data_IF_019556511142
#
_entry.id   IF_019556511142
#
_cell.length_a   1.000
_cell.length_b   1.000
_cell.length_c   1.000
_cell.angle_alpha   90.00
_cell.angle_beta   90.00
_cell.angle_gamma   90.00
#
_symmetry.space_group_name_H-M   'P 1'
#
loop_
_entity.id
_entity.type
_entity.pdbx_description
1 polymer ?
#
# COMPACT_ATOMS: atom_id res chain seq x y z
N UNK A 1 -21.65 10.58 24.30
CA UNK A 1 -19.99 10.76 24.79
C UNK A 1 -19.59 11.71 24.31
N UNK A 2 -19.31 12.64 24.82
CA UNK A 2 -18.75 14.36 24.40
C UNK A 2 -17.45 14.38 23.30
N UNK A 3 -16.80 14.96 22.90
CA UNK A 3 -15.93 15.04 21.60
C UNK A 3 -14.50 14.86 23.02
N UNK A 4 -14.56 14.79 24.18
CA UNK A 4 -13.41 15.10 24.97
C UNK A 4 -13.57 13.58 25.53
N UNK A 5 -14.75 12.56 25.63
CA UNK A 5 -14.52 11.02 25.82
C UNK A 5 -14.19 10.84 24.68
N UNK A 6 -14.73 10.58 23.87
CA UNK A 6 -14.29 10.19 22.74
C UNK A 6 -12.77 10.01 22.31
N UNK A 7 -12.20 11.41 22.10
CA UNK A 7 -10.82 11.70 22.51
C UNK A 7 -9.75 10.33 23.24
N UNK A 8 -10.36 10.82 24.82
CA UNK A 8 -9.93 9.88 25.77
C UNK A 8 -9.93 8.38 25.35
N UNK A 9 -10.85 8.13 24.73
CA UNK A 9 -11.07 6.53 24.19
C UNK A 9 -9.77 6.61 23.25
N UNK A 10 -10.26 7.25 22.01
CA UNK A 10 -8.71 6.82 21.24
C UNK A 10 -7.60 7.10 21.96
N UNK A 11 -7.34 7.77 22.90
CA UNK A 11 -5.88 7.60 23.44
C UNK A 11 -5.19 6.74 24.16
N UNK A 12 -6.41 5.87 24.54
CA UNK A 12 -6.22 4.47 25.72
C UNK A 12 -6.06 3.36 24.16
N UNK A 13 -6.40 3.37 23.13
CA UNK A 13 -6.23 2.33 21.96
C UNK A 13 -4.70 1.91 21.99
N UNK A 14 -4.96 1.39 20.44
CA UNK A 14 -3.54 0.68 20.14
C UNK A 14 -2.54 2.11 19.75
N UNK A 15 -1.49 1.92 19.71
CA UNK A 15 -0.61 2.65 19.91
C UNK A 15 -0.87 3.69 18.46
N UNK A 16 -0.78 2.99 16.79
CA UNK A 16 -1.28 3.18 15.98
C UNK A 16 -2.65 4.25 16.01
N UNK A 17 -3.63 4.05 16.97
CA UNK A 17 -4.52 4.99 16.73
C UNK A 17 -4.27 6.13 17.84
N UNK A 18 -3.13 5.86 18.92
CA UNK A 18 -2.62 6.67 19.71
C UNK A 18 -2.36 7.82 18.70
N UNK A 19 -1.15 7.54 17.93
CA UNK A 19 -0.57 8.03 16.90
C UNK A 19 -1.33 8.96 15.69
N UNK A 20 -2.53 7.95 15.36
CA UNK A 20 -3.59 8.73 14.16
C UNK A 20 -3.91 10.05 14.73
N UNK A 21 -4.88 9.70 15.88
CA UNK A 21 -5.78 10.71 16.73
C UNK A 21 -4.75 11.92 17.56
N UNK A 22 -3.59 11.82 17.86
CA UNK A 22 -2.58 13.36 17.89
C UNK A 22 -2.78 14.05 16.61
N UNK A 23 -2.03 12.97 15.31
CA UNK A 23 -1.70 13.66 14.17
C UNK A 23 -3.11 14.31 13.26
N UNK A 24 -4.03 13.70 13.17
CA UNK A 24 -5.44 13.70 12.67
C UNK A 24 -6.42 14.34 13.21
N UNK A 25 -6.32 14.34 14.50
CA UNK A 25 -7.77 15.07 15.38
C UNK A 25 -6.66 15.91 16.04
N UNK A 26 -5.61 16.14 16.64
CA UNK A 26 -5.32 17.33 18.02
C UNK A 26 -3.84 17.82 16.92
N UNK A 27 -3.97 17.98 15.45
CA UNK A 27 -2.73 18.72 14.87
C UNK A 27 -1.74 18.72 15.47
N UNK A 28 -1.30 17.76 16.15
CA UNK A 28 0.37 17.45 16.77
C UNK A 28 0.96 15.90 16.65
N UNK A 29 1.36 16.13 15.98
CA UNK A 29 2.37 14.84 14.63
C UNK A 29 3.45 14.12 16.12
N UNK A 30 3.14 13.26 17.09
CA UNK A 30 4.16 12.65 17.44
C UNK A 30 4.73 11.44 17.00
N UNK A 31 6.02 11.93 16.31
CA UNK A 31 6.73 10.75 16.27
C UNK A 31 6.88 9.75 16.80
N UNK A 32 7.83 9.92 18.25
CA UNK A 32 7.59 8.81 19.27
C UNK A 32 6.57 8.36 19.14
N UNK A 33 5.54 8.08 19.06
CA UNK A 33 4.36 7.08 19.29
C UNK A 33 4.00 6.51 17.53
N UNK A 34 4.57 7.58 16.52
CA UNK A 34 4.85 6.45 15.40
C UNK A 34 6.13 5.80 15.37
N UNK A 35 7.29 5.98 16.16
CA UNK A 35 8.20 5.04 16.18
C UNK A 35 8.19 3.33 16.75
N UNK A 36 6.74 4.21 17.99
CA UNK A 36 6.90 2.67 18.79
C UNK A 36 6.01 1.77 18.26
N UNK A 37 5.88 2.46 16.95
CA UNK A 37 4.34 1.05 16.31
C UNK A 37 5.04 -0.17 16.04
N UNK A 38 6.35 -0.25 15.37
CA UNK A 38 6.94 -1.28 14.98
C UNK A 38 7.41 -2.20 16.11
N UNK A 39 7.61 -1.76 17.37
CA UNK A 39 7.77 -2.40 19.19
C UNK A 39 6.03 -3.02 19.80
N UNK A 40 5.51 -1.84 19.28
CA UNK A 40 4.15 -1.99 20.14
C UNK A 40 2.61 -2.29 19.42
N UNK A 41 1.70 -3.10 19.79
CA UNK A 41 0.31 -3.18 19.41
C UNK A 41 0.20 -3.94 18.32
N UNK A 42 -0.18 -3.66 17.37
CA UNK A 42 -0.64 -4.01 15.95
C UNK A 42 0.55 -4.41 14.91
N UNK A 43 1.09 -2.94 15.45
CA UNK A 43 2.46 -3.01 13.61
C UNK A 43 3.54 -4.16 13.88
N UNK A 44 3.88 -4.24 15.56
CA UNK A 44 5.04 -4.96 16.19
C UNK A 44 4.23 -6.81 15.99
N UNK A 45 2.74 -6.97 16.31
CA UNK A 45 2.06 -8.11 15.98
C UNK A 45 2.21 -8.83 14.19
N UNK A 46 1.79 -7.49 13.72
CA UNK A 46 2.17 -7.96 12.02
C UNK A 46 3.61 -8.34 11.61
N UNK A 47 4.50 -7.61 12.31
CA UNK A 47 6.13 -8.04 11.74
C UNK A 47 6.61 -8.99 12.45
N UNK A 48 6.01 -9.40 13.38
CA UNK A 48 6.74 -10.89 14.52
C UNK A 48 5.68 -11.73 13.77
N UNK A 49 5.38 -11.53 12.23
CA UNK A 49 4.85 -12.75 11.55
C UNK A 49 5.35 -12.76 10.30
N UNK A 50 6.22 -12.01 10.55
CA UNK A 50 7.39 -12.01 8.71
C UNK A 50 8.11 -13.62 9.31
N UNK A 51 8.05 -14.68 7.69
CA UNK A 51 8.56 -15.45 7.92
C UNK A 51 9.93 -15.21 7.02
N UNK A 52 11.08 -16.34 8.07
CA UNK A 52 12.48 -16.23 7.01
C UNK A 52 12.67 -15.86 5.57
N UNK A 53 11.87 -16.20 4.87
CA UNK A 53 11.34 -16.02 3.60
C UNK A 53 11.06 -14.53 3.03
N UNK A 54 10.79 -13.92 4.02
CA UNK A 54 10.91 -12.14 4.19
C UNK A 54 9.63 -11.94 3.59
N UNK A 55 8.87 -12.40 3.79
CA UNK A 55 7.32 -12.77 3.10
C UNK A 55 6.38 -12.74 4.64
N UNK A 56 5.00 -12.58 4.11
CA UNK A 56 3.91 -13.04 5.00
C UNK A 56 2.70 -14.03 4.26
N UNK A 57 2.75 -14.37 4.98
CA UNK A 57 1.96 -16.19 4.49
C UNK A 57 2.45 -17.09 2.94
N UNK A 58 2.44 -17.28 2.56
CA UNK A 58 2.72 -18.22 1.33
C UNK A 58 3.56 -17.37 0.08
N UNK A 59 3.72 -16.04 0.22
CA UNK A 59 4.29 -15.42 -0.77
C UNK A 59 3.63 -13.60 -0.71
N UNK A 60 3.57 -13.41 -2.49
CA UNK A 60 3.07 -11.96 -2.47
C UNK A 60 1.56 -11.77 -1.78
N UNK A 61 0.86 -12.75 -2.77
CA UNK A 61 -1.03 -12.05 -2.50
C UNK A 61 -1.44 -13.87 -2.37
N UNK A 62 -0.90 -14.23 -1.43
CA UNK A 62 -1.47 -16.01 -1.01
C UNK A 62 -0.79 -15.92 0.70
N UNK A 63 -2.20 -16.68 1.32
CA UNK A 63 -3.58 -16.71 0.96
C UNK A 63 -3.59 -15.27 0.86
N UNK A 64 -5.28 -15.15 0.16
CA UNK A 64 -5.86 -13.57 0.32
C UNK A 64 -5.29 -12.77 1.55
N UNK A 65 -5.94 -12.43 2.54
CA UNK A 65 -6.38 -11.72 3.85
C UNK A 65 -4.81 -11.55 4.51
N UNK A 66 -4.18 -12.79 4.71
CA UNK A 66 -2.29 -12.52 5.11
C UNK A 66 -1.63 -12.49 4.66
N UNK A 67 -1.75 -12.40 3.90
CA UNK A 67 -0.63 -12.24 2.43
C UNK A 67 0.01 -11.24 2.66
N UNK A 68 1.24 -10.93 2.13
CA UNK A 68 2.51 -9.72 1.92
C UNK A 68 1.74 -8.45 1.63
N UNK A 69 0.71 -8.71 0.34
CA UNK A 69 0.07 -7.69 -0.40
C UNK A 69 -0.57 -7.07 0.85
N UNK A 70 -1.39 -7.69 1.64
CA UNK A 70 -2.60 -6.88 2.72
C UNK A 70 -1.81 -6.93 4.09
N UNK A 71 -1.03 -7.37 4.43
CA UNK A 71 -0.28 -7.02 5.43
C UNK A 71 0.58 -5.66 5.30
N UNK A 72 1.28 -5.32 4.45
CA UNK A 72 1.71 -4.52 3.66
C UNK A 72 0.92 -2.93 4.02
N UNK A 73 -0.25 -3.26 2.80
CA UNK A 73 -1.31 -2.29 3.21
C UNK A 73 -1.81 -2.17 4.67
N UNK A 74 -2.14 -3.09 5.76
CA UNK A 74 -2.58 -2.88 7.19
C UNK A 74 -1.48 -2.21 7.81
N UNK A 75 -0.21 -2.39 7.46
CA UNK A 75 1.10 -1.51 8.05
C UNK A 75 1.25 -0.47 7.59
N UNK A 76 0.89 0.06 6.41
CA UNK A 76 0.81 1.36 6.20
C UNK A 76 -0.52 1.97 6.82
N UNK A 77 -1.45 1.59 6.74
CA UNK A 77 -2.56 2.29 7.22
C UNK A 77 -2.85 2.12 8.69
N UNK A 78 -1.55 1.66 9.60
CA UNK A 78 -1.54 1.44 11.02
C UNK A 78 -0.44 3.05 11.19
N UNK A 79 0.02 3.48 10.01
CA UNK A 79 0.86 4.54 9.94
C UNK A 79 2.30 4.12 10.51
N UNK A 80 2.38 2.96 10.59
CA UNK A 80 4.31 2.42 10.75
C UNK A 80 5.20 3.05 9.95
N UNK A 81 6.29 3.69 10.87
CA UNK A 81 7.71 4.27 10.35
C UNK A 81 7.71 3.55 8.61
N UNK A 82 8.07 4.45 7.84
CA UNK A 82 7.53 4.32 6.44
C UNK A 82 9.57 4.12 5.69
N UNK A 83 10.51 4.18 6.96
CA UNK A 83 11.89 3.90 7.36
C UNK A 83 12.18 2.15 7.59
N UNK A 84 11.31 1.56 8.57
CA UNK A 84 11.27 0.18 8.78
C UNK A 84 11.95 -0.48 7.35
N UNK A 85 13.13 -0.90 8.17
CA UNK A 85 13.78 -1.80 7.24
C UNK A 85 13.40 -3.34 7.03
N UNK A 86 12.59 -3.87 7.47
CA UNK A 86 12.15 -5.29 7.24
C UNK A 86 11.06 -5.29 6.41
N UNK A 87 10.12 -3.96 6.25
CA UNK A 87 9.40 -3.75 5.23
C UNK A 87 9.43 -3.64 3.51
N UNK A 88 11.21 -2.49 3.76
CA UNK A 88 11.93 -2.30 2.82
C UNK A 88 12.22 -3.37 2.37
N UNK A 89 13.42 -4.12 2.88
CA UNK A 89 13.79 -5.58 2.22
C UNK A 89 12.68 -6.24 1.71
N UNK A 90 11.76 -6.58 2.21
CA UNK A 90 10.48 -7.24 1.53
C UNK A 90 10.15 -6.68 0.12
N UNK A 91 10.37 -5.47 0.55
CA UNK A 91 9.49 -4.31 -0.93
C UNK A 91 10.37 -4.71 -2.22
N UNK A 92 11.64 -5.11 -1.60
CA UNK A 92 12.75 -4.69 -2.40
C UNK A 92 12.55 -6.40 -3.15
N UNK A 93 12.76 -7.50 -2.63
CA UNK A 93 12.25 -8.79 -3.42
C UNK A 93 11.16 -8.67 -4.04
N UNK A 94 9.96 -8.04 -3.48
CA UNK A 94 8.95 -8.32 -4.44
C UNK A 94 8.93 -7.79 -5.81
N UNK A 95 9.86 -6.27 -6.08
CA UNK A 95 9.92 -5.81 -7.15
C UNK A 95 11.56 -6.35 -7.79
N UNK A 96 12.33 -7.36 -7.28
CA UNK A 96 12.78 -7.87 -7.87
C UNK A 96 12.41 -9.22 -8.47
N UNK A 97 11.69 -9.94 -7.76
CA UNK A 97 11.23 -11.53 -8.16
C UNK A 97 10.10 -11.38 -8.74
N UNK A 98 8.75 -10.53 -8.83
CA UNK A 98 7.43 -10.67 -8.54
C UNK A 98 6.81 -9.78 -10.03
N UNK A 99 7.84 -8.83 -10.89
CA UNK A 99 7.34 -7.87 -11.39
C UNK A 99 7.53 -8.91 -12.64
N UNK A 100 6.56 -8.55 -13.34
CA UNK A 100 5.47 -9.03 -14.46
C UNK A 100 6.50 -8.52 -15.54
N UNK A 101 6.13 -8.58 -17.31
CA UNK A 101 6.47 -8.77 -18.48
C UNK A 101 5.56 -6.85 -18.71
N UNK A 102 4.38 -7.05 -18.52
CA UNK A 102 3.44 -6.03 -18.00
C UNK A 102 4.35 -4.44 -17.66
N UNK A 103 5.06 -4.76 -16.75
CA UNK A 103 5.35 -3.66 -15.83
C UNK A 103 5.10 -3.68 -14.38
N UNK A 104 3.77 -4.69 -14.11
CA UNK A 104 2.74 -4.25 -13.00
C UNK A 104 3.84 -5.61 -12.14
N UNK A 105 3.48 -5.84 -11.06
CA UNK A 105 3.67 -6.94 -10.19
C UNK A 105 2.24 -7.84 -10.21
N UNK A 106 2.71 -9.38 -10.34
CA UNK A 106 1.83 -9.60 -10.63
C UNK A 106 1.26 -10.65 -8.65
N UNK A 107 -0.07 -10.61 -9.06
CA UNK A 107 -0.51 -11.43 -7.90
C UNK A 107 -1.62 -12.51 -8.44
N UNK A 108 -0.13 -13.69 -8.41
CA UNK A 108 -0.74 -14.53 -8.69
C UNK A 108 -1.58 -15.86 -9.47
N UNK A 109 -1.13 -15.96 -10.74
CA UNK A 109 -1.83 -16.47 -12.05
C UNK A 109 -1.10 -16.94 -13.20
N UNK A 110 -1.94 -18.12 -13.82
CA UNK A 110 -1.68 -18.80 -15.06
C UNK A 110 -0.99 -17.57 -16.53
N UNK A 111 -2.26 -17.06 -16.07
CA UNK A 111 -2.37 -15.78 -17.12
C UNK A 111 -0.91 -14.46 -17.20
N UNK A 112 0.01 -14.56 -16.56
CA UNK A 112 1.04 -13.51 -16.55
C UNK A 112 0.25 -11.97 -16.55
N UNK A 113 -0.84 -11.76 -16.52
CA UNK A 113 -1.05 -10.13 -16.61
C UNK A 113 -1.27 -9.61 -15.35
N UNK A 114 -0.83 -8.65 -14.93
CA UNK A 114 -1.12 -7.44 -13.71
C UNK A 114 -2.37 -7.38 -13.27
N UNK A 115 -2.66 -7.30 -12.02
CA UNK A 115 -4.25 -6.53 -11.73
C UNK A 115 -4.26 -5.21 -11.63
N UNK A 116 -4.83 -4.64 -12.48
CA UNK A 116 -5.01 -3.12 -11.98
C UNK A 116 -5.49 -2.67 -10.64
N UNK A 117 -6.31 -2.82 -10.16
CA UNK A 117 -6.49 -2.66 -8.80
C UNK A 117 -5.52 -3.24 -7.53
N UNK A 118 -4.96 -4.63 -8.04
CA UNK A 118 -3.75 -4.34 -6.85
C UNK A 118 -2.18 -3.55 -7.01
N UNK A 119 -1.94 -3.76 -8.19
CA UNK A 119 -0.75 -2.22 -8.79
C UNK A 119 -1.21 -1.08 -8.43
N UNK A 120 -2.35 -0.62 -8.17
CA UNK A 120 -2.58 0.83 -7.68
C UNK A 120 -2.70 0.78 -6.48
N UNK A 121 -3.25 -0.42 -5.31
CA UNK A 121 -2.68 -0.54 -4.24
C UNK A 121 -1.15 -0.63 -3.77
N UNK A 122 -0.62 -1.24 -4.69
CA UNK A 122 1.21 -1.79 -4.76
C UNK A 122 1.79 0.33 -4.34
N UNK A 123 1.33 0.44 -5.73
CA UNK A 123 2.26 2.25 -5.98
C UNK A 123 1.19 3.16 -4.69
N UNK A 124 0.17 2.30 -3.95
CA UNK A 124 -0.04 3.31 -2.56
C UNK A 124 0.70 3.22 -1.75
N UNK A 125 0.96 1.98 -0.90
CA UNK A 125 1.72 1.49 -0.06
C UNK A 125 3.56 1.65 -0.29
N UNK A 126 4.13 1.49 -1.56
CA UNK A 126 5.41 1.28 -2.18
C UNK A 126 6.13 3.11 -1.71
N UNK A 127 4.92 3.85 -2.84
CA UNK A 127 5.25 4.87 -2.65
C UNK A 127 5.70 5.68 -1.04
N UNK A 128 4.34 5.58 -0.08
CA UNK A 128 4.36 5.64 1.23
C UNK A 128 5.92 5.55 1.75
N UNK A 129 6.18 3.67 1.50
CA UNK A 129 7.32 3.21 2.34
C UNK A 129 8.91 3.72 1.73
N UNK A 130 8.61 4.79 0.64
CA UNK A 130 9.88 5.24 0.43
C UNK A 130 10.35 4.43 -0.47
N UNK A 131 10.10 3.28 -1.47
CA UNK A 131 10.81 2.42 -2.81
C UNK A 131 11.29 3.28 -3.43
N UNK A 132 12.70 2.28 -4.68
CA UNK A 132 13.32 3.27 -4.92
C UNK A 132 12.27 3.92 -6.33
N UNK A 133 12.41 5.25 -7.06
CA UNK A 133 11.17 5.74 -8.01
C UNK A 133 11.24 4.46 -9.06
N UNK A 134 12.69 4.66 -9.68
CA UNK A 134 13.09 3.36 -10.96
C UNK A 134 11.63 2.25 -10.76
N UNK A 135 11.71 1.67 -9.45
CA UNK A 135 10.82 0.38 -9.64
C UNK A 135 9.51 0.60 -10.00
N UNK A 136 9.10 1.74 -9.36
CA UNK A 136 7.66 1.67 -9.86
C UNK A 136 7.35 2.98 -11.50
N UNK A 137 8.31 3.34 -12.14
CA UNK A 137 8.21 3.88 -13.21
C UNK A 137 7.33 3.17 -14.30
N UNK A 138 7.43 1.66 -13.84
CA UNK A 138 6.37 0.79 -15.51
C UNK A 138 5.49 0.39 -14.74
N UNK A 139 5.12 0.35 -13.17
CA UNK A 139 3.81 0.37 -12.78
C UNK A 139 2.85 1.36 -13.13
N UNK A 140 3.55 2.95 -12.89
CA UNK A 140 2.54 4.31 -13.62
C UNK A 140 2.59 3.39 -14.89
N UNK A 141 3.68 3.17 -15.94
CA UNK A 141 3.16 3.07 -17.05
C UNK A 141 2.06 2.03 -17.47
N UNK A 142 2.25 0.85 -16.93
CA UNK A 142 0.94 0.24 -16.89
C UNK A 142 -0.25 0.93 -16.04
N UNK A 143 -0.32 1.60 -15.22
CA UNK A 143 -1.61 1.90 -15.24
C UNK A 143 -2.38 3.37 -15.78
N UNK A 144 -1.27 4.18 -16.59
CA UNK A 144 -1.75 5.09 -17.23
C UNK A 144 -2.28 4.30 -18.40
N UNK A 145 -1.37 3.57 -19.06
CA UNK A 145 -1.50 2.58 -20.39
C UNK A 145 -3.45 2.09 -20.37
N UNK A 146 -3.83 1.75 -18.70
CA UNK A 146 -5.08 0.84 -18.23
C UNK A 146 -6.04 2.05 -17.78
N UNK A 147 -5.57 3.32 -17.95
CA UNK A 147 -6.53 4.30 -17.92
C UNK A 147 -8.01 4.50 -18.95
N UNK A 148 -9.52 3.94 -18.87
CA UNK A 148 -10.76 4.09 -19.74
C UNK A 148 -10.58 5.20 -20.22
N UNK A 149 -11.96 5.16 -21.12
CA UNK A 149 -12.21 6.22 -22.24
C UNK A 149 -12.78 7.07 -21.11
N UNK A 150 -13.74 6.99 -19.94
CA UNK A 150 -14.40 7.15 -19.17
C UNK A 150 -13.70 8.22 -17.89
N UNK A 151 -12.38 7.66 -17.96
CA UNK A 151 -11.48 8.41 -17.05
C UNK A 151 -10.63 7.67 -15.93
N UNK A 152 -11.61 6.48 -15.32
CA UNK A 152 -11.26 5.57 -14.35
C UNK A 152 -10.62 4.40 -14.98
N UNK A 153 -10.63 3.18 -14.01
CA UNK A 153 -9.70 2.07 -13.94
C UNK A 153 -10.92 0.75 -13.73
N UNK A 154 -10.23 0.01 -14.03
CA UNK A 154 -11.42 -1.74 -14.01
C UNK A 154 -10.19 -2.60 -14.37
N UNK A 155 -10.03 -3.56 -13.07
CA UNK A 155 -9.09 -5.10 -13.44
C UNK A 155 -9.26 -5.70 -14.32
N UNK A 156 -10.28 -6.16 -14.70
CA UNK A 156 -11.17 -6.62 -15.97
C UNK A 156 -10.84 -6.02 -17.54
N UNK A 157 -9.88 -4.75 -17.85
CA UNK A 157 -9.69 -4.04 -18.74
C UNK A 157 -8.70 -4.54 -19.76
N UNK A 158 -7.99 -5.37 -18.73
CA UNK A 158 -6.73 -6.07 -19.25
C UNK A 158 -6.76 -7.39 -19.43
N UNK A 159 -7.73 -8.00 -19.04
CA UNK A 159 -7.95 -9.19 -18.79
C UNK A 159 -9.18 -10.03 -19.80
N UNK A 160 -9.87 -9.66 -19.59
CA UNK A 160 -11.73 -10.13 -20.13
C UNK A 160 -11.92 -9.29 -21.40
N UNK A 161 -11.74 -7.77 -20.92
CA UNK A 161 -12.24 -6.63 -21.36
C UNK A 161 -13.11 -6.09 -20.36
N UNK A 162 -13.33 -4.69 -20.33
CA UNK A 162 -14.59 -3.91 -20.07
C UNK A 162 -14.90 -2.79 -20.32
N UNK A 163 -16.26 -2.21 -20.42
CA UNK A 163 -17.00 -1.39 -21.16
C UNK A 163 -16.71 0.17 -20.32
N UNK A 164 -16.84 -0.31 -18.74
CA UNK A 164 -16.43 0.94 -17.65
C UNK A 164 -15.85 0.91 -16.80
N UNK A 165 -15.48 1.93 -15.87
CA UNK A 165 -14.46 1.81 -15.10
C UNK A 165 -15.42 1.04 -13.83
N UNK A 166 -14.50 0.51 -12.69
CA UNK A 166 -15.05 0.48 -11.69
C UNK A 166 -14.90 0.87 -10.35
N UNK A 167 -15.58 1.95 -10.00
CA UNK A 167 -15.56 2.66 -8.34
C UNK A 167 -13.87 1.89 -7.37
N UNK A 168 -14.13 0.34 -7.21
CA UNK A 168 -13.29 0.01 -6.46
C UNK A 168 -11.50 0.37 -7.26
N UNK A 169 -11.71 -0.19 -8.17
CA UNK A 169 -10.47 0.00 -9.14
C UNK A 169 -9.76 1.60 -9.35
N UNK A 170 -10.75 1.97 -9.49
CA UNK A 170 -10.46 3.56 -10.02
C UNK A 170 -10.36 4.41 -8.28
N UNK A 171 -10.59 3.70 -7.07
CA UNK A 171 -10.13 4.54 -6.35
C UNK A 171 -8.94 3.78 -5.43
N UNK A 172 -8.41 2.45 -6.15
CA UNK A 172 -7.08 1.92 -5.56
C UNK A 172 -5.90 2.72 -6.27
N UNK A 173 -6.47 2.90 -7.76
CA UNK A 173 -5.49 3.70 -8.33
C UNK A 173 -5.41 5.13 -8.24
N UNK A 174 -5.95 5.84 -7.80
CA UNK A 174 -6.11 7.45 -8.09
C UNK A 174 -5.66 7.47 -6.33
N UNK A 175 -5.50 7.07 -5.23
CA UNK A 175 -4.87 6.82 -3.67
C UNK A 175 -3.31 6.42 -4.40
N UNK A 176 -3.49 4.97 -4.67
CA UNK A 176 -2.23 4.93 -5.39
C UNK A 176 -1.10 6.26 -6.01
N UNK A 177 -1.83 7.20 -7.05
CA UNK A 177 -1.10 8.36 -7.49
C UNK A 177 -0.97 9.07 -6.74
N UNK A 178 -1.81 9.40 -5.30
CA UNK A 178 -2.05 10.70 -4.78
C UNK A 178 -1.14 10.36 -3.63
N UNK A 179 -0.86 9.10 -2.92
CA UNK A 179 0.42 8.72 -2.27
C UNK A 179 1.98 8.88 -2.73
N UNK A 180 1.88 8.32 -4.32
CA UNK A 180 3.17 8.66 -4.98
C UNK A 180 3.58 10.17 -5.38
N UNK A 181 2.39 10.98 -5.39
CA UNK A 181 2.95 12.66 -5.41
C UNK A 181 3.04 13.19 -4.31
N UNK A 182 2.21 12.87 -3.42
CA UNK A 182 2.63 13.10 -1.82
C UNK A 182 3.99 13.19 -1.24
N UNK A 183 4.84 11.65 -1.32
CA UNK A 183 5.91 11.38 -1.21
C UNK A 183 7.15 11.90 -2.38
N UNK A 184 6.61 13.23 -2.87
CA UNK A 184 7.75 13.36 -3.88
C UNK A 184 8.14 12.69 -4.93
N UNK A 185 7.49 11.61 -4.91
CA UNK A 185 7.73 11.28 -6.67
C UNK A 185 7.60 12.03 -8.01
N UNK A 186 8.27 11.73 -9.03
CA UNK A 186 8.35 12.89 -10.47
C UNK A 186 8.11 12.61 -11.70
N UNK A 187 8.00 10.97 -11.77
CA UNK A 187 8.12 10.34 -12.98
C UNK A 187 6.69 10.04 -13.32
N UNK A 188 6.26 11.06 -14.56
CA UNK A 188 4.85 10.85 -15.42
C UNK A 188 3.80 11.65 -14.28
N UNK A 189 4.51 12.82 -13.32
CA UNK A 189 3.33 13.06 -12.34
C UNK A 189 2.59 13.87 -12.74
N UNK A 190 2.98 14.69 -13.93
CA UNK A 190 2.03 15.51 -14.93
C UNK A 190 0.73 15.26 -15.81
N UNK A 191 0.94 13.63 -16.07
CA UNK A 191 -0.24 12.99 -17.15
C UNK A 191 -1.47 12.73 -16.30
#
# INVERSE_FOLDING_TARGET
MTNKEILSWLLEGDISIQYQAYKDLLNNNKQILRERIEHEGWGAKFLSYRQPTKYWGRGFYQPKWTSTHYTLLDLKNLAISPYNILIKETLDIIFEKEKGQDGGIYAIGTDKRSDICINGMILNYSSYFNVKEAYLNSVIDLLLKEKMSDGGFNCWSNRSGATHSSLHTTLSVIEGIHEYRTNGYSYRVDE
#
